data_IF_277908327853
#
_entry.id   IF_277908327853
#
_cell.length_a   1.000
_cell.length_b   1.000
_cell.length_c   1.000
_cell.angle_alpha   90.00
_cell.angle_beta   90.00
_cell.angle_gamma   90.00
#
_symmetry.space_group_name_H-M   'P 1'
#
loop_
_entity.id
_entity.type
_entity.pdbx_description
1 polymer ?
#
# COMPACT_ATOMS: atom_id res chain seq x y z
N UNK A 1 -1.45 10.88 12.05
CA UNK A 1 -1.97 10.93 11.03
C UNK A 1 -0.96 12.22 9.76
N UNK A 2 -1.44 13.64 11.09
CA UNK A 2 -1.23 15.04 9.95
C UNK A 2 0.43 14.62 10.36
N UNK A 3 1.08 14.00 11.77
CA UNK A 3 2.48 14.09 11.48
C UNK A 3 2.94 13.67 10.88
N UNK A 4 2.30 12.48 9.99
CA UNK A 4 3.19 11.80 9.30
C UNK A 4 3.34 12.50 7.50
N UNK A 5 2.54 13.52 7.35
CA UNK A 5 2.54 14.54 6.32
C UNK A 5 3.91 15.60 5.97
N UNK A 6 4.36 15.20 4.90
CA UNK A 6 5.55 16.65 4.42
C UNK A 6 5.12 17.00 2.73
N UNK A 7 5.98 17.71 2.91
CA UNK A 7 5.52 18.52 1.67
C UNK A 7 7.34 18.84 1.05
N UNK A 8 7.42 18.56 0.12
CA UNK A 8 8.65 19.37 -0.42
C UNK A 8 8.17 20.19 -2.09
N UNK A 9 8.64 21.20 -2.22
CA UNK A 9 8.60 21.73 -3.58
C UNK A 9 9.27 21.20 -5.05
N UNK A 10 8.92 21.78 -5.60
CA UNK A 10 9.83 21.23 -7.14
C UNK A 10 11.30 22.16 -6.77
N UNK A 11 11.44 22.79 -6.50
CA UNK A 11 12.86 23.59 -6.36
C UNK A 11 13.81 22.57 -4.89
N UNK A 12 12.76 22.27 -4.06
CA UNK A 12 13.80 21.18 -2.88
C UNK A 12 14.12 19.74 -3.46
N UNK A 13 13.50 19.35 -4.72
CA UNK A 13 13.57 18.02 -5.28
C UNK A 13 15.01 18.24 -6.01
N UNK A 14 15.33 16.96 -5.92
CA UNK A 14 16.96 16.79 -6.41
C UNK A 14 17.31 15.07 -7.26
N UNK A 15 17.69 15.27 -8.34
CA UNK A 15 18.21 13.45 -8.53
C UNK A 15 18.98 13.22 -7.67
N UNK A 16 18.51 11.85 -7.56
CA UNK A 16 19.45 10.71 -6.28
C UNK A 16 18.86 10.97 -5.25
N UNK A 17 18.19 12.03 -5.02
CA UNK A 17 17.24 11.44 -3.65
C UNK A 17 16.21 10.39 -3.53
N UNK A 18 15.92 9.79 -2.18
CA UNK A 18 15.11 8.34 -2.01
C UNK A 18 14.48 8.56 -0.90
N UNK A 19 13.13 8.45 -0.48
CA UNK A 19 12.15 8.33 0.23
C UNK A 19 11.59 6.72 0.69
N UNK A 20 11.49 6.52 2.15
CA UNK A 20 10.92 5.40 2.03
C UNK A 20 9.68 5.30 3.23
N UNK A 21 8.31 4.00 3.01
CA UNK A 21 7.36 4.14 4.06
C UNK A 21 7.58 2.30 4.65
N UNK A 22 7.32 2.28 5.53
CA UNK A 22 7.02 0.76 5.68
C UNK A 22 5.33 0.43 6.41
N UNK A 23 5.34 -0.27 6.04
CA UNK A 23 3.62 -1.06 6.30
C UNK A 23 3.54 -2.20 6.58
N UNK A 24 2.72 -2.85 7.80
CA UNK A 24 3.14 -4.29 7.86
C UNK A 24 1.60 -4.69 7.15
N UNK A 25 1.48 -5.49 6.83
CA UNK A 25 0.41 -6.23 5.84
C UNK A 25 -0.57 -7.02 7.22
N UNK A 26 -1.64 -6.52 7.12
CA UNK A 26 -2.32 -7.38 8.54
C UNK A 26 -3.58 -8.13 7.57
N UNK A 27 -4.25 -9.06 8.28
CA UNK A 27 -6.01 -9.50 8.01
C UNK A 27 -6.17 -8.55 7.73
N UNK A 28 -6.97 -7.75 8.69
CA UNK A 28 -7.56 -6.55 8.43
C UNK A 28 -7.16 -5.48 7.19
N UNK A 29 -6.16 -5.42 7.15
CA UNK A 29 -5.96 -4.73 5.61
C UNK A 29 -6.44 -5.30 4.72
N UNK A 30 -5.83 -6.65 4.24
CA UNK A 30 -6.43 -7.40 3.48
C UNK A 30 -7.98 -7.19 3.52
N UNK A 31 -8.88 -7.59 4.77
CA UNK A 31 -10.20 -7.65 3.87
C UNK A 31 -10.81 -6.02 3.86
N UNK A 32 -9.84 -5.11 4.65
CA UNK A 32 -10.44 -3.41 4.07
C UNK A 32 -10.10 -3.50 2.69
N UNK A 33 -8.75 -4.04 2.18
CA UNK A 33 -8.43 -3.73 0.97
C UNK A 33 -9.52 -4.29 0.27
N UNK A 34 -10.06 -5.29 0.06
CA UNK A 34 -10.89 -6.17 -0.83
C UNK A 34 -12.28 -6.01 -0.96
N UNK A 35 -12.94 -5.07 0.18
CA UNK A 35 -14.06 -4.09 0.14
C UNK A 35 -13.54 -3.19 -0.47
N UNK A 36 -13.01 -2.41 -0.25
CA UNK A 36 -12.54 -0.90 -1.37
C UNK A 36 -12.11 -1.11 -2.44
N UNK A 37 -11.85 -2.13 -2.73
CA UNK A 37 -11.35 -2.46 -4.22
C UNK A 37 -12.59 -3.43 -5.07
N UNK A 38 -13.39 -3.99 -4.39
CA UNK A 38 -14.32 -5.26 -4.73
C UNK A 38 -13.48 -6.42 -5.09
N UNK A 39 -11.96 -6.48 -4.81
CA UNK A 39 -11.18 -7.42 -5.25
C UNK A 39 -11.51 -8.53 -3.79
N UNK A 40 -12.60 -9.94 -4.19
CA UNK A 40 -12.67 -10.43 -2.96
C UNK A 40 -12.03 -12.14 -3.70
N UNK A 41 -11.12 -12.13 -4.36
CA UNK A 41 -10.64 -13.66 -4.80
C UNK A 41 -10.40 -14.51 -3.89
N UNK A 42 -10.30 -15.75 -3.33
CA UNK A 42 -10.67 -16.46 -2.17
C UNK A 42 -9.42 -16.50 -2.13
N UNK A 43 -8.30 -16.31 -2.65
CA UNK A 43 -6.78 -16.41 -2.19
C UNK A 43 -6.67 -15.50 -1.10
N UNK A 44 -7.62 -14.68 -1.36
CA UNK A 44 -6.73 -13.15 -0.05
C UNK A 44 -7.95 -13.53 0.93
N UNK A 45 -8.93 -14.30 0.44
CA UNK A 45 -9.87 -14.29 2.32
C UNK A 45 -10.60 -15.28 2.46
N UNK A 46 -10.37 -16.17 1.66
CA UNK A 46 -10.29 -18.05 2.54
C UNK A 46 -9.37 -18.86 2.65
N UNK A 47 -9.09 -18.70 3.96
CA UNK A 47 -8.34 -19.82 4.43
C UNK A 47 -8.00 -21.17 3.89
N UNK A 48 -8.84 -21.98 3.91
CA UNK A 48 -8.81 -22.72 2.99
C UNK A 48 -8.69 -23.27 2.07
N UNK A 49 -9.51 -22.17 1.26
CA UNK A 49 -8.97 -21.86 -0.43
C UNK A 49 -7.50 -21.76 -0.53
N UNK A 50 -7.04 -20.90 0.08
CA UNK A 50 -5.57 -20.58 0.06
C UNK A 50 -4.55 -21.18 0.12
N UNK A 51 -4.60 -22.33 1.40
CA UNK A 51 -3.96 -23.56 1.69
C UNK A 51 -4.09 -24.39 0.67
N UNK A 52 -4.92 -24.97 -0.13
CA UNK A 52 -4.65 -25.10 -1.47
C UNK A 52 -4.13 -25.02 -2.69
N UNK A 53 -3.42 -23.53 -2.74
CA UNK A 53 -2.92 -22.79 -3.92
C UNK A 53 -1.37 -23.05 -3.32
N UNK A 54 -0.66 -22.82 -4.59
CA UNK A 54 0.89 -22.73 -4.36
C UNK A 54 1.37 -22.04 -3.61
N UNK A 55 0.77 -21.44 -3.16
CA UNK A 55 1.30 -19.86 -2.25
C UNK A 55 0.71 -20.62 -0.75
N UNK A 56 0.26 -21.83 -0.20
CA UNK A 56 -0.11 -22.52 1.07
C UNK A 56 -0.71 -21.57 2.05
N UNK A 57 -1.23 -20.67 1.44
CA UNK A 57 -1.89 -19.84 2.59
C UNK A 57 -2.69 -17.96 2.25
N UNK A 58 -3.10 -17.42 3.09
CA UNK A 58 -3.66 -16.23 2.08
C UNK A 58 -2.82 -15.83 1.76
N UNK A 59 -2.71 -14.72 0.85
CA UNK A 59 -1.89 -13.72 0.23
C UNK A 59 -2.35 -12.59 0.15
N UNK A 60 -1.87 -11.30 0.42
CA UNK A 60 -2.46 -9.86 0.07
C UNK A 60 -2.17 -9.74 -1.21
N UNK A 61 -3.09 -8.21 -1.82
CA UNK A 61 -3.61 -8.00 -2.62
C UNK A 61 -2.26 -7.19 -3.54
N UNK A 62 -1.82 -7.79 -4.42
CA UNK A 62 -0.73 -6.89 -5.40
C UNK A 62 -0.04 -5.54 -5.24
N UNK A 63 -1.80 -5.06 -5.29
CA UNK A 63 -2.12 -3.36 -5.67
C UNK A 63 -2.35 -2.31 -4.39
N UNK A 64 -2.09 -3.57 -3.32
CA UNK A 64 -1.74 -3.16 -1.97
C UNK A 64 -0.50 -2.34 -2.56
N UNK A 65 0.39 -2.66 -2.56
CA UNK A 65 1.99 -2.19 -2.84
C UNK A 65 1.44 -0.79 -3.68
N UNK A 66 0.95 -0.69 -4.54
CA UNK A 66 0.63 0.52 -5.49
C UNK A 66 0.07 1.36 -4.50
N UNK A 67 -0.89 0.86 -3.34
CA UNK A 67 -1.34 1.71 -2.45
C UNK A 67 -0.33 2.40 -1.87
N UNK A 68 0.49 1.59 -1.46
CA UNK A 68 1.54 2.73 -0.62
C UNK A 68 2.66 2.88 -1.43
N UNK A 69 3.11 3.40 -2.37
CA UNK A 69 3.20 4.01 -3.59
C UNK A 69 2.62 5.28 -3.45
N UNK A 70 1.52 5.20 -4.06
CA UNK A 70 0.54 6.03 -3.99
C UNK A 70 0.59 7.51 -2.63
N UNK A 71 0.46 6.40 -1.38
CA UNK A 71 0.50 7.01 0.28
C UNK A 71 2.09 8.02 0.27
N UNK A 72 3.24 7.21 -0.37
CA UNK A 72 4.32 7.74 -0.28
C UNK A 72 4.48 9.01 -1.28
N UNK A 73 3.84 8.76 -2.10
CA UNK A 73 4.09 10.43 -3.29
C UNK A 73 3.04 11.37 -2.41
N UNK A 74 1.90 10.75 -2.32
CA UNK A 74 0.62 12.12 -2.01
C UNK A 74 1.00 12.37 -0.19
N UNK A 75 1.97 11.94 0.56
CA UNK A 75 1.78 12.33 1.95
C UNK A 75 3.39 12.99 2.29
N UNK A 76 4.36 12.49 1.45
CA UNK A 76 5.50 12.43 1.87
C UNK A 76 6.64 13.23 0.97
N UNK A 77 6.67 12.51 -0.04
CA UNK A 77 7.44 12.49 -0.82
C UNK A 77 7.41 12.73 -2.79
N UNK A 78 6.81 13.52 -3.46
CA UNK A 78 6.43 14.73 -3.16
C UNK A 78 6.24 15.84 -1.30
N UNK A 79 4.91 14.79 -1.69
CA UNK A 79 3.72 14.92 -0.27
C UNK A 79 2.76 15.48 -1.01
N UNK A 80 1.54 16.85 -0.23
CA UNK A 80 0.16 17.01 -0.34
C UNK A 80 0.38 17.79 -1.95
N UNK A 81 1.45 18.64 -2.48
CA UNK A 81 1.71 19.51 -3.43
C UNK A 81 1.63 18.76 -4.66
N UNK A 82 1.37 17.32 -4.31
CA UNK A 82 1.79 16.56 -5.26
C UNK A 82 0.66 16.87 -6.84
N UNK A 83 -0.54 17.19 -6.60
CA UNK A 83 -1.66 17.42 -7.29
C UNK A 83 -2.03 18.90 -7.61
#
# INVERSE_FOLDING_TARGET
MAEMLENRTFDELEPGQAESLSRTLTPADIADFARVSGDVNPAHLDAEYAAGTLFKGVIGHGMWSGALISCLLGTRFPGPGTI
#
